data_IF_936805832953
#
_entry.id   IF_936805832953
#
_cell.length_a   1.000
_cell.length_b   1.000
_cell.length_c   1.000
_cell.angle_alpha   90.00
_cell.angle_beta   90.00
_cell.angle_gamma   90.00
#
_symmetry.space_group_name_H-M   'P 1'
#
loop_
_entity.id
_entity.type
_entity.pdbx_description
1 polymer ?
#
# COMPACT_ATOMS: atom_id res chain seq x y z
N UNK A 1 0.87 10.69 13.51
CA UNK A 1 0.04 10.75 14.70
C UNK A 1 -0.58 9.81 15.35
N UNK A 2 -0.90 9.03 16.86
CA UNK A 2 -1.33 8.14 17.05
C UNK A 2 -2.93 8.44 17.47
N UNK A 3 -3.84 7.88 16.32
CA UNK A 3 -5.48 8.00 16.46
C UNK A 3 -5.57 8.11 18.18
N UNK A 4 -6.41 8.86 18.69
CA UNK A 4 -7.22 8.90 19.56
C UNK A 4 -8.05 7.44 19.85
N UNK A 5 -7.88 6.81 21.14
CA UNK A 5 -8.63 5.30 21.35
C UNK A 5 -10.13 6.28 21.14
N UNK A 6 -11.07 5.50 20.73
CA UNK A 6 -12.46 5.41 21.07
C UNK A 6 -12.98 5.25 22.18
N UNK A 7 -13.65 6.12 22.70
CA UNK A 7 -14.27 6.27 23.85
C UNK A 7 -14.92 4.79 24.33
N UNK A 8 -14.49 4.40 25.85
CA UNK A 8 -14.50 2.71 25.98
C UNK A 8 -16.09 2.63 26.02
N UNK A 9 -15.81 1.67 24.89
CA UNK A 9 -16.64 0.22 24.90
C UNK A 9 -17.13 -1.06 25.42
N UNK A 10 -17.03 -1.13 27.09
CA UNK A 10 -17.04 -2.11 27.72
C UNK A 10 -17.95 -3.04 27.22
N UNK A 11 -17.63 -3.80 26.59
CA UNK A 11 -18.58 -5.39 26.43
C UNK A 11 -18.74 -5.95 27.72
N UNK A 12 -19.72 -6.77 27.89
CA UNK A 12 -19.40 -7.42 29.60
C UNK A 12 -19.05 -9.04 28.86
N UNK A 13 -17.82 -9.29 29.43
CA UNK A 13 -17.30 -10.63 29.27
C UNK A 13 -16.43 -10.40 28.40
N UNK A 14 -15.51 -9.15 27.97
CA UNK A 14 -14.42 -8.91 26.87
C UNK A 14 -13.35 -7.99 28.07
N UNK A 15 -12.29 -8.49 27.60
CA UNK A 15 -11.11 -7.40 28.40
C UNK A 15 -10.40 -6.50 27.12
N UNK A 16 -10.49 -5.75 27.12
CA UNK A 16 -9.72 -4.14 26.15
C UNK A 16 -8.65 -4.99 26.10
N UNK A 17 -7.51 -5.61 25.16
CA UNK A 17 -5.96 -5.34 24.83
C UNK A 17 -5.69 -3.83 23.88
N UNK A 18 -5.16 -2.89 24.94
CA UNK A 18 -5.03 -1.52 24.09
C UNK A 18 -3.30 -1.51 23.50
N UNK A 19 -2.74 -2.37 24.33
CA UNK A 19 -1.08 -2.22 23.68
C UNK A 19 -1.12 -3.45 22.77
N UNK A 20 -1.87 -3.82 21.79
CA UNK A 20 -1.18 -4.64 20.77
C UNK A 20 -0.31 -4.05 19.82
N UNK A 21 -0.91 -3.08 19.20
CA UNK A 21 -0.57 -2.82 17.82
C UNK A 21 -0.93 -1.34 18.04
N UNK A 22 -0.02 -0.48 17.46
CA UNK A 22 -0.16 1.12 17.08
C UNK A 22 0.06 0.85 14.99
N UNK A 23 -0.80 2.18 15.05
CA UNK A 23 -1.58 2.73 13.79
C UNK A 23 -0.37 3.68 13.20
N UNK A 24 0.28 3.67 12.33
CA UNK A 24 1.18 4.85 11.06
C UNK A 24 0.52 5.28 10.24
N UNK A 25 0.10 6.76 10.50
CA UNK A 25 -0.50 7.36 9.55
C UNK A 25 0.60 8.73 9.07
N UNK A 26 0.13 8.54 7.59
CA UNK A 26 1.20 10.05 6.97
C UNK A 26 0.11 10.93 6.22
N UNK A 27 0.40 12.27 6.66
CA UNK A 27 -0.42 13.09 5.82
C UNK A 27 0.36 13.25 4.15
N UNK A 28 -0.91 13.49 3.26
CA UNK A 28 -0.40 13.10 2.03
C UNK A 28 -0.61 14.88 1.32
N UNK A 29 0.10 15.47 0.47
CA UNK A 29 0.14 16.38 -0.01
C UNK A 29 0.24 16.59 -1.70
N UNK A 30 0.01 17.15 -1.92
CA UNK A 30 -0.61 17.14 -3.68
C UNK A 30 0.71 18.22 -4.26
N UNK A 31 1.21 18.79 -3.38
CA UNK A 31 3.15 18.95 -4.47
C UNK A 31 4.14 17.65 -4.00
N UNK A 32 4.19 17.33 -5.27
CA UNK A 32 5.15 16.26 -5.13
C UNK A 32 6.25 16.49 -4.84
N UNK A 33 6.65 17.81 -4.77
CA UNK A 33 8.45 17.92 -3.96
C UNK A 33 7.97 18.01 -2.61
N UNK A 34 7.48 18.62 -1.84
CA UNK A 34 7.01 18.62 -0.57
C UNK A 34 6.33 17.64 0.21
N UNK A 35 5.73 16.75 -1.07
CA UNK A 35 5.37 15.24 -0.24
C UNK A 35 6.70 14.21 -0.02
N UNK A 36 7.89 14.60 -0.87
CA UNK A 36 8.97 13.69 -0.84
C UNK A 36 10.22 14.47 0.40
N UNK A 37 9.93 15.91 0.96
CA UNK A 37 10.35 16.27 1.94
C UNK A 37 9.65 15.75 2.87
N UNK A 38 8.90 15.64 3.37
CA UNK A 38 8.15 14.89 4.42
C UNK A 38 9.05 13.47 4.84
N UNK A 39 9.27 12.74 4.01
CA UNK A 39 10.45 11.78 3.92
C UNK A 39 11.64 11.91 4.16
N UNK A 40 12.08 10.59 5.35
CA UNK A 40 13.77 11.18 6.22
C UNK A 40 14.13 10.35 4.45
N UNK A 41 15.76 11.10 4.67
CA UNK A 41 16.82 11.15 3.77
C UNK A 41 16.74 9.95 2.66
N UNK A 42 17.02 8.64 3.67
CA UNK A 42 17.25 7.47 3.15
C UNK A 42 16.38 7.01 1.94
N UNK A 43 15.05 7.14 2.46
CA UNK A 43 13.80 6.71 1.99
C UNK A 43 13.72 7.56 0.80
N UNK A 44 13.80 9.14 0.37
CA UNK A 44 14.15 9.38 -0.62
C UNK A 44 14.81 9.53 -1.52
N UNK A 45 16.30 8.96 -1.24
CA UNK A 45 17.22 8.30 -1.99
C UNK A 45 16.95 7.03 -2.97
N UNK A 46 16.09 6.07 -1.92
CA UNK A 46 15.44 4.88 -2.14
C UNK A 46 14.25 5.48 -3.32
N UNK A 47 12.91 6.27 -3.28
CA UNK A 47 12.35 6.61 -4.20
C UNK A 47 13.04 6.89 -5.36
N UNK A 48 13.97 7.70 -5.24
CA UNK A 48 15.12 8.30 -6.91
C UNK A 48 15.53 7.26 -6.87
N UNK A 49 15.53 6.06 -7.01
CA UNK A 49 16.20 4.53 -7.70
C UNK A 49 14.99 4.31 -8.74
N UNK A 50 13.66 4.63 -8.52
CA UNK A 50 12.80 3.76 -9.19
C UNK A 50 12.81 4.82 -10.64
N UNK A 51 12.93 5.80 -10.63
CA UNK A 51 13.02 6.34 -11.96
C UNK A 51 14.17 6.41 -12.93
N UNK A 52 15.56 6.01 -11.99
CA UNK A 52 16.84 5.65 -12.79
C UNK A 52 17.20 4.37 -13.44
N UNK A 53 15.95 3.50 -12.43
CA UNK A 53 15.58 1.88 -13.19
C UNK A 53 14.69 1.60 -14.18
N UNK A 54 14.07 3.28 -14.21
CA UNK A 54 12.62 2.72 -15.56
C UNK A 54 11.99 2.31 -15.12
N UNK A 55 11.39 2.25 -13.66
CA UNK A 55 10.00 1.83 -13.34
C UNK A 55 9.28 3.05 -13.07
N UNK A 56 7.90 2.32 -13.67
CA UNK A 56 6.29 3.23 -14.06
C UNK A 56 5.27 2.67 -13.22
N UNK A 57 4.30 3.10 -12.94
CA UNK A 57 3.19 2.97 -12.15
C UNK A 57 2.14 3.43 -12.78
N UNK A 58 1.11 2.63 -12.57
CA UNK A 58 -0.46 2.34 -13.47
C UNK A 58 -1.15 2.23 -12.63
N UNK A 59 -2.50 2.97 -12.53
CA UNK A 59 -3.52 2.72 -11.20
C UNK A 59 -4.75 1.59 -12.69
N UNK A 60 -4.75 -0.04 -12.03
CA UNK A 60 -5.47 -0.74 -12.54
C UNK A 60 -6.57 -2.06 -11.97
N UNK A 61 -7.21 -2.11 -12.60
CA UNK A 61 -8.14 -2.95 -11.84
C UNK A 61 -8.38 -4.31 -12.03
N UNK A 62 -9.40 -5.23 -12.97
CA UNK A 62 -9.52 -6.58 -13.26
C UNK A 62 -8.47 -7.21 -13.73
N UNK A 63 -8.10 -6.35 -14.92
CA UNK A 63 -6.72 -6.42 -15.49
C UNK A 63 -5.29 -6.87 -15.24
N UNK A 64 -5.24 -6.32 -14.03
CA UNK A 64 -4.48 -6.94 -13.09
C UNK A 64 -4.30 -7.34 -12.16
N UNK A 65 -5.22 -8.23 -12.31
CA UNK A 65 -5.99 -9.11 -10.95
C UNK A 65 -4.97 -10.53 -10.95
N UNK A 66 -4.78 -11.17 -12.09
CA UNK A 66 -3.76 -12.09 -12.47
C UNK A 66 -2.29 -11.88 -12.21
N UNK A 67 -1.61 -10.69 -12.40
CA UNK A 67 -0.26 -10.65 -12.67
C UNK A 67 -0.23 -10.43 -10.54
N UNK A 68 -1.19 -9.33 -10.12
CA UNK A 68 -0.86 -9.10 -8.88
C UNK A 68 -1.16 -9.66 -8.26
N UNK A 69 -1.66 -11.01 -8.19
CA UNK A 69 -1.62 -12.12 -7.52
C UNK A 69 -0.66 -13.08 -7.91
N UNK A 70 -0.05 -13.20 -8.84
CA UNK A 70 1.11 -13.99 -8.68
C UNK A 70 2.07 -13.09 -8.26
N UNK A 71 2.49 -12.01 -7.96
CA UNK A 71 3.37 -11.33 -7.37
C UNK A 71 3.43 -11.13 -5.59
N UNK A 72 1.87 -11.11 -5.24
CA UNK A 72 1.68 -10.85 -3.92
C UNK A 72 1.53 -12.45 -3.41
N UNK A 73 1.34 -13.16 -3.71
CA UNK A 73 1.56 -14.93 -3.75
C UNK A 73 2.96 -15.45 -3.10
N UNK A 74 3.86 -15.15 -4.26
CA UNK A 74 5.36 -15.14 -4.41
C UNK A 74 6.07 -14.41 -3.13
N UNK A 75 5.30 -12.99 -3.03
CA UNK A 75 5.84 -12.37 -1.92
C UNK A 75 5.14 -12.73 -0.24
N UNK A 76 4.06 -13.35 -0.24
CA UNK A 76 3.53 -14.10 1.26
C UNK A 76 4.10 -15.77 1.11
N UNK A 77 4.37 -16.41 0.30
CA UNK A 77 4.65 -17.76 0.36
C UNK A 77 6.34 -17.75 1.01
N UNK A 78 7.03 -16.26 0.56
CA UNK A 78 8.53 -16.32 0.87
C UNK A 78 8.45 -15.87 2.39
N UNK A 79 7.29 -15.15 2.76
CA UNK A 79 7.30 -14.72 4.16
C UNK A 79 7.02 -15.67 5.22
N UNK A 80 6.61 -17.08 4.84
CA UNK A 80 5.99 -18.26 5.27
C UNK A 80 4.46 -18.15 5.80
N UNK A 81 3.60 -17.24 5.12
CA UNK A 81 1.72 -16.45 5.84
C UNK A 81 1.48 -17.34 4.47
N UNK A 82 0.19 -17.72 5.22
CA UNK A 82 -0.49 -18.29 4.14
C UNK A 82 -1.05 -17.45 3.21
N UNK A 83 -1.79 -18.20 1.96
CA UNK A 83 -1.86 -16.99 1.00
C UNK A 83 -3.51 -17.32 0.54
N UNK A 84 -4.27 -16.28 0.62
CA UNK A 84 -5.61 -15.94 0.52
C UNK A 84 -5.71 -16.01 -1.24
N UNK A 85 -7.00 -16.55 -1.40
CA UNK A 85 -7.44 -17.40 -2.92
C UNK A 85 -7.50 -16.44 -3.30
N UNK A 86 -7.64 -16.49 -4.66
CA UNK A 86 -7.24 -15.28 -6.09
C UNK A 86 -8.72 -14.41 -6.10
N UNK A 87 -9.90 -15.87 -5.79
CA UNK A 87 -11.48 -14.90 -5.38
C UNK A 87 -11.40 -13.65 -4.30
N UNK A 88 -10.53 -13.78 -3.86
CA UNK A 88 -10.65 -12.73 -2.43
C UNK A 88 -10.85 -11.44 -2.99
N UNK A 89 -9.98 -11.67 -4.25
CA UNK A 89 -9.06 -9.79 -4.63
C UNK A 89 -10.28 -9.75 -5.72
N UNK A 90 -10.71 -10.47 -6.39
CA UNK A 90 -11.62 -10.40 -7.43
C UNK A 90 -12.69 -9.95 -6.70
N UNK A 91 -13.59 -10.23 -5.50
CA UNK A 91 -14.34 -9.85 -5.11
C UNK A 91 -14.38 -8.68 -4.17
N UNK A 92 -12.81 -8.06 -3.66
CA UNK A 92 -13.26 -6.67 -3.64
C UNK A 92 -13.21 -6.06 -4.97
N UNK A 93 -12.45 -6.30 -5.93
CA UNK A 93 -12.54 -5.09 -7.01
C UNK A 93 -13.72 -5.37 -7.10
N UNK A 94 -15.20 -6.65 -7.30
CA UNK A 94 -16.27 -6.30 -7.56
C UNK A 94 -16.84 -5.27 -6.80
N UNK A 95 -16.78 -5.49 -5.27
CA UNK A 95 -17.94 -5.28 -4.32
C UNK A 95 -17.50 -3.69 -4.00
N UNK A 96 -16.07 -3.39 -4.39
CA UNK A 96 -16.25 -1.85 -4.26
C UNK A 96 -15.24 -1.14 -5.44
N UNK A 97 -16.42 -0.83 -6.34
CA UNK A 97 -15.80 -0.37 -7.46
C UNK A 97 -15.16 1.02 -7.59
N UNK A 98 -15.41 1.74 -6.99
CA UNK A 98 -14.85 3.15 -6.41
C UNK A 98 -13.75 3.45 -5.31
N UNK A 99 -13.78 2.37 -4.52
CA UNK A 99 -13.24 1.99 -3.44
C UNK A 99 -12.04 1.21 -3.05
N UNK A 100 -11.79 0.51 -4.78
CA UNK A 100 -10.69 -0.50 -4.48
C UNK A 100 -10.12 -0.44 -5.73
N UNK A 101 -8.84 -0.29 -6.06
CA UNK A 101 -7.68 -0.92 -7.13
C UNK A 101 -6.60 -1.22 -6.80
N UNK A 102 -5.51 -1.46 -8.26
CA UNK A 102 -4.47 -2.20 -8.26
C UNK A 102 -3.16 -0.97 -8.19
N UNK A 103 -2.42 -0.38 -7.53
CA UNK A 103 -1.29 0.01 -7.90
C UNK A 103 -0.33 -1.17 -9.25
N UNK A 104 -0.35 -0.56 -10.22
CA UNK A 104 0.97 -2.03 -10.56
C UNK A 104 1.99 -1.12 -10.87
N UNK A 105 3.74 -1.64 -10.58
CA UNK A 105 5.04 -1.11 -11.17
C UNK A 105 5.64 -2.08 -11.78
N UNK A 106 6.07 -1.38 -13.17
CA UNK A 106 6.24 -2.54 -13.94
C UNK A 106 7.91 -1.63 -14.37
N UNK A 107 8.89 -2.50 -15.24
CA UNK A 107 10.12 -1.98 -15.51
C UNK A 107 9.69 -2.38 -17.05
N UNK A 108 9.98 -1.08 -17.87
CA UNK A 108 9.40 -1.73 -19.06
C UNK A 108 8.28 -2.36 -19.48
N UNK A 109 8.36 -3.64 -20.07
CA UNK A 109 6.94 -4.29 -20.09
C UNK A 109 7.17 -5.58 -19.06
N UNK A 110 8.08 -5.18 -18.43
CA UNK A 110 7.91 -6.78 -17.15
C UNK A 110 7.42 -6.30 -15.77
N UNK A 111 6.36 -7.06 -15.34
CA UNK A 111 5.85 -6.36 -14.54
C UNK A 111 6.76 -6.49 -12.96
N UNK A 112 7.17 -5.98 -12.18
CA UNK A 112 7.86 -6.23 -10.92
C UNK A 112 7.01 -6.23 -9.46
N UNK A 113 5.85 -5.38 -9.17
CA UNK A 113 5.25 -5.13 -8.24
C UNK A 113 4.20 -4.94 -7.91
N UNK A 114 2.88 -4.94 -7.29
CA UNK A 114 1.72 -4.32 -6.72
C UNK A 114 1.19 -3.99 -5.75
N UNK A 115 0.81 -3.36 -5.38
CA UNK A 115 -0.68 -3.03 -4.22
C UNK A 115 -2.02 -2.68 -4.58
N UNK A 116 -2.98 -3.88 -3.84
CA UNK A 116 -4.49 -3.57 -3.79
C UNK A 116 -4.29 -2.89 -2.70
N UNK A 117 -5.41 -1.17 -3.02
CA UNK A 117 -5.39 -0.91 -1.89
C UNK A 117 -7.07 -0.16 -1.84
N UNK A 118 -7.47 0.34 -0.30
CA UNK A 118 -8.50 0.48 -0.21
C UNK A 118 -8.70 2.34 0.16
N UNK A 119 -9.69 2.80 -0.23
CA UNK A 119 -10.15 3.93 -0.06
C UNK A 119 -11.10 4.58 0.66
N UNK A 120 -11.06 5.22 1.44
CA UNK A 120 -12.31 5.51 1.92
C UNK A 120 -12.21 6.69 2.73
N UNK A 121 -13.37 7.30 2.91
CA UNK A 121 -13.14 8.89 2.88
C UNK A 121 -12.08 9.81 2.35
N UNK A 122 -11.42 9.97 3.41
CA UNK A 122 -10.02 10.98 2.80
C UNK A 122 -8.65 9.96 3.13
N UNK A 123 -8.93 8.97 3.25
CA UNK A 123 -7.76 7.60 3.87
C UNK A 123 -7.86 6.75 2.50
N UNK A 124 -6.29 6.44 2.04
CA UNK A 124 -5.87 5.71 1.18
C UNK A 124 -5.18 4.49 2.26
N UNK A 125 -5.59 3.08 1.63
CA UNK A 125 -5.19 1.48 3.24
C UNK A 125 -4.49 0.85 1.84
N UNK A 126 -3.12 0.95 1.96
CA UNK A 126 -2.45 0.01 1.13
C UNK A 126 -2.82 -1.28 1.98
N UNK A 127 -3.62 -2.50 1.16
CA UNK A 127 -3.50 -3.41 2.28
C UNK A 127 -2.77 -5.04 1.73
N UNK A 128 -2.76 -5.27 0.85
CA UNK A 128 -2.25 -6.19 0.31
C UNK A 128 -0.86 -5.92 -0.72
N UNK A 129 0.28 -6.04 -1.04
CA UNK A 129 1.27 -5.78 -1.99
C UNK A 129 2.42 -7.14 -1.77
N UNK A 130 3.18 -7.00 -3.46
CA UNK A 130 4.15 -7.74 -3.40
C UNK A 130 5.24 -7.32 -4.74
N UNK A 131 5.95 -7.50 -4.35
CA UNK A 131 7.30 -7.00 -4.93
C UNK A 131 7.91 -8.34 -5.76
N UNK A 132 8.35 -8.37 -6.56
CA UNK A 132 9.79 -9.86 -6.91
C UNK A 132 10.87 -9.39 -6.58
N UNK A 133 11.62 -10.56 -6.46
CA UNK A 133 12.81 -10.25 -5.48
C UNK A 133 14.04 -9.31 -6.24
N UNK A 134 14.07 -9.55 -7.74
CA UNK A 134 15.01 -9.57 -8.59
C UNK A 134 14.74 -7.57 -8.54
N UNK A 135 13.72 -7.13 -8.36
CA UNK A 135 13.67 -5.65 -8.91
C UNK A 135 13.94 -5.22 -7.12
N UNK A 136 13.85 -5.76 -6.09
CA UNK A 136 14.43 -5.14 -4.70
C UNK A 136 15.19 -3.82 -4.45
N UNK A 137 16.94 -4.01 -5.31
CA UNK A 137 18.02 -3.29 -5.00
C UNK A 137 17.46 -2.40 -6.28
N UNK A 138 16.20 -2.04 -7.32
CA UNK A 138 15.46 -0.84 -7.49
C UNK A 138 14.72 0.02 -6.89
N UNK A 139 14.62 -0.08 -5.53
CA UNK A 139 13.77 0.61 -4.53
C UNK A 139 12.60 0.48 -4.61
N UNK A 140 11.88 -0.36 -5.41
CA UNK A 140 10.30 -0.71 -5.95
C UNK A 140 9.64 -0.50 -4.69
N UNK A 141 9.87 -0.92 -3.52
CA UNK A 141 8.86 -0.89 -2.16
C UNK A 141 8.78 0.60 -2.16
N UNK A 142 10.03 1.57 -2.00
CA UNK A 142 9.79 2.83 -1.25
C UNK A 142 9.37 3.81 -2.35
N UNK A 143 9.47 3.37 -4.10
CA UNK A 143 8.48 3.57 -5.22
C UNK A 143 7.53 3.44 -5.10
N UNK A 144 6.81 2.12 -4.83
CA UNK A 144 5.29 1.66 -4.80
C UNK A 144 4.87 2.57 -4.07
N UNK A 145 5.08 2.78 -2.93
CA UNK A 145 4.59 3.60 -2.02
C UNK A 145 4.38 5.17 -2.43
N UNK A 146 5.23 5.91 -2.41
CA UNK A 146 5.26 7.21 -2.99
C UNK A 146 4.69 6.92 -4.09
N UNK A 147 4.72 6.33 -5.47
CA UNK A 147 3.37 6.64 -6.17
C UNK A 147 2.08 6.34 -5.84
N UNK A 148 1.67 5.37 -4.82
CA UNK A 148 0.69 5.70 -4.91
C UNK A 148 0.11 6.66 -3.63
N UNK A 149 1.12 7.34 -2.89
CA UNK A 149 0.66 8.80 -2.37
C UNK A 149 0.34 9.57 -3.49
N UNK A 150 1.26 9.94 -4.68
CA UNK A 150 1.02 10.92 -5.50
C UNK A 150 -0.31 10.66 -5.86
N UNK A 151 -0.51 9.75 -6.51
CA UNK A 151 -1.77 8.95 -7.06
C UNK A 151 -3.14 9.22 -6.41
N UNK A 152 -3.07 9.02 -5.40
CA UNK A 152 -3.81 9.14 -4.06
C UNK A 152 -4.14 10.84 -3.87
N UNK A 153 -3.02 11.46 -3.37
CA UNK A 153 -3.02 13.02 -3.63
C UNK A 153 -3.42 13.96 -4.41
N UNK A 154 -3.38 13.13 -5.60
CA UNK A 154 -4.18 13.64 -7.07
C UNK A 154 -5.28 13.62 -6.87
N UNK A 155 -6.06 12.67 -6.40
CA UNK A 155 -7.63 12.44 -6.03
C UNK A 155 -8.35 12.96 -5.63
N UNK A 156 -7.61 13.58 -4.43
CA UNK A 156 -8.13 14.60 -2.86
C UNK A 156 -7.88 14.10 -1.87
N UNK A 157 -7.40 12.73 -1.93
CA UNK A 157 -7.08 12.15 -0.50
C UNK A 157 -6.29 12.52 0.30
N UNK A 158 -6.34 12.82 1.59
CA UNK A 158 -5.36 13.48 2.42
C UNK A 158 -4.39 12.84 3.26
N UNK A 159 -4.59 11.57 3.53
CA UNK A 159 -4.41 10.38 4.61
C UNK A 159 -3.92 9.45 4.11
N UNK A 160 -2.90 8.64 4.15
CA UNK A 160 -1.94 7.64 3.61
C UNK A 160 -1.55 6.72 5.11
N UNK A 161 -2.65 5.29 5.40
CA UNK A 161 -2.74 4.85 6.34
C UNK A 161 -1.43 3.44 6.14
N UNK A 162 -0.84 3.17 6.57
CA UNK A 162 0.15 1.94 6.49
C UNK A 162 -0.54 0.88 7.38
N UNK A 163 -1.57 0.81 8.10
CA UNK A 163 -2.31 -0.40 8.70
C UNK A 163 -1.16 -0.04 10.18
N UNK A 164 -1.53 -1.33 10.84
CA UNK A 164 -1.44 -1.81 11.99
C UNK A 164 0.23 -2.06 12.23
N UNK A 165 0.92 -2.42 13.34
CA UNK A 165 2.32 -2.88 13.58
C UNK A 165 2.20 -3.53 15.06
N UNK A 166 2.41 -4.73 14.88
CA UNK A 166 3.01 -4.65 17.06
C UNK A 166 4.39 -3.56 17.55
N UNK A 167 3.65 -3.71 18.74
CA UNK A 167 4.21 -2.91 19.29
C UNK A 167 5.57 -3.93 20.22
#
# INVERSE_FOLDING_TARGET
QALEPEPEQTYEGFCLQDQLYVRFAHPLVADEEAQLKTFPRDVRRMIRQGPKHQLTSEILREDALQDFYDVYATSVHNLGTPVFPQRLFAEFLREFPDACDILVIRQGKQFAGAVLSFYFRDTVLPYYAGAYPEFYRTGINNFMYAELMRHSAARGFTRFDFGRSKL
#
